data_IF_424930084030
#
_entry.id   IF_424930084030
#
_cell.length_a   1.000
_cell.length_b   1.000
_cell.length_c   1.000
_cell.angle_alpha   90.00
_cell.angle_beta   90.00
_cell.angle_gamma   90.00
#
_symmetry.space_group_name_H-M   'P 1'
#
loop_
_entity.id
_entity.type
_entity.pdbx_description
1 polymer ?
#
# COMPACT_ATOMS: atom_id res chain seq x y z
N UNK A 1 13.20 12.26 22.88
CA UNK A 1 13.23 12.25 22.61
C UNK A 1 13.39 11.59 21.95
N UNK A 2 13.98 11.22 21.98
CA UNK A 2 13.74 10.90 21.17
C UNK A 2 13.01 10.32 20.86
N UNK A 3 12.57 10.20 20.77
CA UNK A 3 11.16 9.43 20.16
C UNK A 3 12.35 10.21 18.60
N UNK A 4 12.79 10.72 18.29
CA UNK A 4 13.26 11.15 17.14
C UNK A 4 14.08 10.13 16.48
N UNK A 5 14.32 8.82 17.20
CA UNK A 5 14.92 7.74 16.72
C UNK A 5 14.42 6.88 16.13
N UNK A 6 13.46 6.90 16.05
CA UNK A 6 12.44 5.96 15.28
C UNK A 6 12.26 6.50 14.00
N UNK A 7 13.06 7.74 13.97
CA UNK A 7 12.51 8.41 12.40
C UNK A 7 13.68 8.09 11.95
N UNK A 8 15.02 7.07 12.36
CA UNK A 8 16.14 7.60 11.54
C UNK A 8 16.12 7.53 10.18
N UNK A 9 17.09 7.75 9.59
CA UNK A 9 17.16 7.78 7.84
C UNK A 9 17.21 6.60 7.63
N UNK A 10 18.31 5.91 8.41
CA UNK A 10 18.60 4.17 7.52
C UNK A 10 17.65 3.42 7.30
N UNK A 11 16.27 4.18 8.05
CA UNK A 11 15.04 3.40 7.70
C UNK A 11 14.20 3.81 6.95
N UNK A 12 14.56 4.83 5.79
CA UNK A 12 13.98 5.24 5.03
C UNK A 12 12.48 4.58 4.36
N UNK A 13 12.71 3.03 4.18
CA UNK A 13 11.77 1.89 3.82
C UNK A 13 11.20 1.41 4.91
N UNK A 14 10.75 2.08 5.90
CA UNK A 14 9.96 1.23 7.00
C UNK A 14 8.51 0.64 6.30
N UNK A 15 7.95 -0.55 7.16
CA UNK A 15 6.84 -0.58 6.96
C UNK A 15 5.56 0.32 7.72
N UNK A 16 4.96 0.67 7.05
CA UNK A 16 3.83 1.49 7.82
C UNK A 16 3.37 0.48 8.53
N UNK A 17 3.41 0.88 10.09
CA UNK A 17 2.74 -0.01 10.46
C UNK A 17 0.90 0.26 10.79
N UNK A 18 0.50 -0.74 11.39
CA UNK A 18 -0.80 -0.51 11.67
C UNK A 18 -1.82 0.79 11.94
N UNK A 19 -1.08 0.86 13.15
CA UNK A 19 -1.59 2.55 13.68
C UNK A 19 -1.56 3.50 12.89
N UNK A 20 -0.31 3.53 12.08
CA UNK A 20 -0.44 4.29 11.01
C UNK A 20 -0.90 4.23 9.88
N UNK A 21 -1.34 3.09 9.39
CA UNK A 21 -2.43 3.01 8.40
C UNK A 21 -3.43 3.15 8.39
N UNK A 22 -4.01 2.75 9.75
CA UNK A 22 -5.29 3.42 10.36
C UNK A 22 -5.69 4.84 10.70
N UNK A 23 -4.42 5.62 10.53
CA UNK A 23 -4.42 7.04 10.81
C UNK A 23 -4.46 7.59 9.68
N UNK A 24 -4.17 7.39 8.55
CA UNK A 24 -4.59 7.76 7.09
C UNK A 24 -5.44 7.66 6.49
N UNK A 25 -6.03 6.23 6.94
CA UNK A 25 -6.85 5.44 6.71
C UNK A 25 -8.56 6.01 6.76
N UNK A 26 -8.92 6.60 8.39
CA UNK A 26 -9.96 6.91 9.18
C UNK A 26 -10.13 7.98 8.53
N UNK A 27 -9.54 8.71 8.25
CA UNK A 27 -10.18 10.55 7.72
C UNK A 27 -10.98 10.29 6.12
N UNK A 28 -10.49 9.49 5.87
CA UNK A 28 -10.94 9.26 3.99
C UNK A 28 -12.07 9.00 3.98
N UNK A 29 -12.82 9.66 2.99
CA UNK A 29 -13.95 9.57 2.57
C UNK A 29 -14.48 7.87 2.52
N UNK A 30 -15.70 7.35 2.76
CA UNK A 30 -16.07 5.80 2.97
C UNK A 30 -15.45 5.24 1.81
N UNK A 31 -15.95 6.03 0.28
CA UNK A 31 -15.45 5.18 -1.07
C UNK A 31 -14.19 5.26 -1.20
N UNK A 32 -13.39 6.10 -0.80
CA UNK A 32 -11.66 6.28 -0.68
C UNK A 32 -11.23 4.93 -0.19
N UNK A 33 -12.05 5.45 1.33
CA UNK A 33 -11.19 3.75 2.50
C UNK A 33 -11.33 2.56 1.76
N UNK A 34 -12.68 2.44 1.24
CA UNK A 34 -13.14 0.93 0.31
C UNK A 34 -11.88 0.60 -0.47
N UNK A 35 -11.37 1.79 -1.26
CA UNK A 35 -10.70 1.85 -2.60
C UNK A 35 -9.33 1.42 -2.17
N UNK A 36 -8.93 2.07 -1.55
CA UNK A 36 -7.01 1.97 -0.84
C UNK A 36 -7.49 0.82 0.11
N UNK A 37 -8.58 0.34 0.93
CA UNK A 37 -7.97 -0.82 1.15
C UNK A 37 -8.15 -2.41 0.64
N UNK A 38 -8.51 -2.37 -1.00
CA UNK A 38 -9.05 -3.72 -2.02
C UNK A 38 -7.52 -2.95 -2.23
N UNK A 39 -6.73 -2.02 -2.63
CA UNK A 39 -5.80 -2.30 -3.65
C UNK A 39 -4.69 -2.27 -2.45
N UNK A 40 -4.58 -1.95 -0.91
CA UNK A 40 -3.50 -2.55 -0.52
C UNK A 40 -3.60 -3.87 -0.40
N UNK A 41 -4.73 -4.49 0.01
CA UNK A 41 -4.79 -6.10 0.13
C UNK A 41 -4.63 -6.45 -0.97
N UNK A 42 -4.56 -6.42 -2.11
CA UNK A 42 -4.74 -6.89 -3.56
C UNK A 42 -3.02 -6.78 -3.88
N UNK A 43 -2.39 -5.75 -3.56
CA UNK A 43 -1.22 -5.75 -3.47
C UNK A 43 -0.31 -6.88 -2.39
N UNK A 44 -0.40 -6.47 -1.49
CA UNK A 44 0.12 -7.47 -0.08
C UNK A 44 -0.16 -9.14 -0.78
N UNK A 45 -1.33 -9.41 -1.39
CA UNK A 45 -1.35 -10.73 -1.73
C UNK A 45 -0.27 -11.51 -3.27
N UNK A 46 -0.33 -10.42 -4.16
CA UNK A 46 0.02 -10.52 -5.38
C UNK A 46 1.76 -10.46 -4.90
N UNK A 47 2.20 -9.28 -3.56
CA UNK A 47 3.31 -9.36 -3.27
C UNK A 47 4.46 -8.75 -4.57
N UNK A 48 3.58 -7.83 -5.20
CA UNK A 48 4.15 -7.18 -6.40
C UNK A 48 3.64 -5.66 -6.47
N UNK A 49 4.06 -5.19 -7.23
CA UNK A 49 3.22 -3.82 -7.59
C UNK A 49 2.66 -3.92 -8.84
N UNK A 50 0.96 -3.27 -8.45
CA UNK A 50 -0.15 -3.47 -9.26
C UNK A 50 0.42 -3.04 -10.49
N UNK A 51 -0.09 -3.74 -11.82
CA UNK A 51 -0.80 -2.91 -13.23
C UNK A 51 -2.38 -3.05 -12.93
N UNK A 52 -1.95 -1.54 -14.45
CA UNK A 52 -4.08 -1.24 -14.30
C UNK A 52 -4.62 -2.58 -14.34
N UNK A 53 -4.21 -3.51 -15.07
CA UNK A 53 -5.66 -5.02 -15.39
C UNK A 53 -5.54 -5.15 -13.69
N UNK A 54 -4.48 -5.39 -13.13
CA UNK A 54 -4.86 -5.59 -11.30
C UNK A 54 -5.84 -4.27 -11.11
N UNK A 55 -5.29 -3.18 -10.63
CA UNK A 55 -6.49 -2.09 -10.50
C UNK A 55 -7.79 -2.24 -10.78
N UNK A 56 -7.84 -2.75 -12.02
CA UNK A 56 -9.28 -2.99 -12.79
C UNK A 56 -10.16 -4.09 -12.02
N UNK A 57 -9.60 -5.34 -12.07
CA UNK A 57 -10.37 -6.10 -11.61
C UNK A 57 -10.43 -6.21 -10.20
N UNK A 58 -9.50 -5.67 -9.17
CA UNK A 58 -9.45 -4.76 -7.83
C UNK A 58 -10.31 -4.43 -8.01
N UNK A 59 -11.15 -3.59 -8.26
CA UNK A 59 -11.41 -1.89 -8.13
C UNK A 59 -12.62 -1.61 -9.56
N UNK A 60 -13.33 -2.80 -10.01
CA UNK A 60 -13.84 -2.28 -11.04
C UNK A 60 -15.12 -0.92 -10.40
N UNK A 61 -14.95 0.25 -11.61
CA UNK A 61 -15.41 1.13 -11.68
C UNK A 61 -16.64 1.02 -12.42
N UNK A 62 -17.59 2.03 -12.31
CA UNK A 62 -19.08 1.69 -12.70
C UNK A 62 -19.37 3.25 -12.89
N UNK A 63 -19.20 4.24 -11.88
CA UNK A 63 -19.22 5.44 -12.22
C UNK A 63 -18.08 6.43 -12.10
N UNK A 64 -19.01 8.05 -12.66
CA UNK A 64 -17.38 8.54 -12.82
C UNK A 64 -17.13 9.23 -11.35
N UNK A 65 -17.78 8.78 -10.35
CA UNK A 65 -17.28 9.32 -8.86
C UNK A 65 -16.72 8.59 -8.43
N UNK A 66 -17.08 6.46 -8.99
CA UNK A 66 -15.76 5.87 -8.48
C UNK A 66 -14.57 6.34 -8.92
N UNK A 67 -14.30 6.31 -10.43
CA UNK A 67 -13.43 6.30 -10.96
C UNK A 67 -12.72 7.78 -10.65
N UNK A 68 -13.53 8.74 -10.06
CA UNK A 68 -12.70 9.94 -9.70
C UNK A 68 -11.67 9.18 -8.51
N UNK A 69 -12.56 8.69 -8.08
CA UNK A 69 -12.11 8.25 -6.00
C UNK A 69 -10.93 7.20 -6.40
N UNK A 70 -11.14 6.57 -7.42
CA UNK A 70 -9.92 5.59 -7.87
C UNK A 70 -8.59 6.72 -8.26
N UNK A 71 -8.95 7.14 -8.83
CA UNK A 71 -7.56 8.41 -9.40
C UNK A 71 -6.78 8.73 -8.23
N UNK A 72 -8.03 9.38 -7.18
CA UNK A 72 -7.53 10.22 -6.12
C UNK A 72 -6.45 9.29 -4.91
N UNK A 73 -7.12 7.91 -4.97
CA UNK A 73 -6.63 7.11 -3.90
C UNK A 73 -4.91 6.38 -4.58
N UNK A 74 -4.74 6.64 -6.30
CA UNK A 74 -3.66 6.03 -6.41
C UNK A 74 -2.94 7.26 -6.83
N UNK A 75 -3.25 8.13 -6.94
CA UNK A 75 -2.33 9.46 -7.29
C UNK A 75 -1.53 9.87 -5.67
N UNK A 76 -2.77 9.60 -4.82
CA UNK A 76 -2.19 9.94 -3.59
C UNK A 76 -1.93 8.68 -2.13
N UNK A 77 -1.29 7.84 -2.83
CA UNK A 77 -0.91 6.75 -1.92
C UNK A 77 0.10 5.45 -2.41
N UNK A 78 -0.08 6.06 -4.19
CA UNK A 78 1.02 4.96 -5.17
C UNK A 78 1.65 5.86 -5.70
N UNK A 79 2.64 5.43 -6.29
CA UNK A 79 3.27 6.39 -7.22
C UNK A 79 3.64 5.32 -8.78
N UNK A 80 3.58 5.92 -9.77
CA UNK A 80 3.08 5.58 -10.86
C UNK A 80 4.91 5.35 -11.52
N UNK A 81 4.78 3.66 -12.06
CA UNK A 81 6.70 3.47 -12.78
C UNK A 81 6.37 2.51 -13.50
N UNK A 82 6.61 3.22 -14.54
CA UNK A 82 6.29 2.42 -16.12
C UNK A 82 5.12 2.15 -15.84
N UNK A 83 4.16 1.00 -16.12
CA UNK A 83 2.92 0.05 -16.04
C UNK A 83 2.65 -0.05 -14.84
N UNK A 84 3.41 -0.13 -14.05
CA UNK A 84 3.05 0.30 -12.62
C UNK A 84 2.33 0.71 -11.53
N UNK A 85 1.63 0.40 -10.19
CA UNK A 85 1.20 1.58 -9.06
C UNK A 85 2.29 0.69 -8.39
N UNK A 86 3.29 1.58 -7.59
CA UNK A 86 4.02 1.13 -6.43
C UNK A 86 3.98 1.44 -5.48
N UNK A 87 3.59 1.22 -4.38
CA UNK A 87 4.08 1.76 -2.83
C UNK A 87 5.09 1.22 -2.21
N UNK A 88 6.04 1.76 -1.74
CA UNK A 88 7.19 1.87 -1.18
C UNK A 88 7.27 0.96 0.26
N UNK A 89 6.53 1.63 0.66
CA UNK A 89 6.11 1.02 2.54
C UNK A 89 5.35 -0.16 2.30
N UNK A 90 4.37 -0.68 0.99
CA UNK A 90 4.25 -2.08 1.21
C UNK A 90 4.51 -3.04 0.43
N UNK A 91 5.64 -2.50 -0.53
CA UNK A 91 6.81 -3.35 -1.07
C UNK A 91 7.88 -3.42 0.10
N UNK A 92 7.98 -2.57 1.54
CA UNK A 92 8.67 -2.87 3.14
C UNK A 92 7.98 -4.11 3.59
N UNK A 93 7.08 -4.34 3.28
CA UNK A 93 6.24 -5.11 4.48
C UNK A 93 6.41 -6.71 3.57
N UNK A 94 6.08 -6.32 2.22
CA UNK A 94 6.23 -7.57 1.87
C UNK A 94 7.75 -8.18 1.62
N UNK A 95 8.71 -7.32 1.54
CA UNK A 95 10.48 -8.05 1.70
C UNK A 95 10.42 -8.18 3.20
N UNK A 96 9.74 -7.58 4.65
CA UNK A 96 10.23 -7.98 5.99
C UNK A 96 9.38 -9.19 5.83
N UNK A 97 8.31 -9.71 5.25
CA UNK A 97 7.70 -11.17 5.33
C UNK A 97 8.20 -11.98 4.46
N UNK A 98 9.07 -11.70 3.66
CA UNK A 98 9.62 -13.13 2.87
C UNK A 98 11.18 -13.01 3.60
N UNK A 99 11.22 -12.25 4.08
CA UNK A 99 12.65 -12.04 5.34
C UNK A 99 12.20 -13.55 6.06
N UNK A 100 11.42 -13.07 6.97
CA UNK A 100 11.00 -13.79 7.62
C UNK A 100 10.64 -15.10 7.82
N UNK A 101 9.92 -15.56 6.85
CA UNK A 101 9.70 -16.89 6.26
C UNK A 101 10.98 -17.42 6.00
N UNK A 102 11.97 -17.20 5.49
CA UNK A 102 13.41 -17.61 5.05
C UNK A 102 14.12 -17.79 5.99
N UNK A 103 14.00 -16.95 7.05
CA UNK A 103 14.20 -16.72 8.18
C UNK A 103 13.61 -18.56 9.37
N UNK A 104 12.53 -18.47 9.04
CA UNK A 104 11.81 -19.66 9.53
C UNK A 104 12.32 -21.15 9.17
N UNK A 105 12.54 -21.08 7.82
CA UNK A 105 12.84 -22.31 7.34
C UNK A 105 13.72 -22.23 7.51
N UNK A 106 15.17 -21.71 7.73
CA UNK A 106 16.60 -21.88 7.99
C UNK A 106 16.69 -22.73 9.46
N UNK A 107 15.35 -22.41 10.12
CA UNK A 107 15.20 -22.90 11.45
C UNK A 107 14.93 -24.55 11.54
#
# INVERSE_FOLDING_TARGET
MSAAKKNSPERGISPISEEEFIRDFLPLPILHRGILFVLRTGYLIKQSPLEDLDVLGLCPTRTEEEEGALHVVLQRFFNRDASFWRSAAYDAIIQEELETKAHHKLL
#
